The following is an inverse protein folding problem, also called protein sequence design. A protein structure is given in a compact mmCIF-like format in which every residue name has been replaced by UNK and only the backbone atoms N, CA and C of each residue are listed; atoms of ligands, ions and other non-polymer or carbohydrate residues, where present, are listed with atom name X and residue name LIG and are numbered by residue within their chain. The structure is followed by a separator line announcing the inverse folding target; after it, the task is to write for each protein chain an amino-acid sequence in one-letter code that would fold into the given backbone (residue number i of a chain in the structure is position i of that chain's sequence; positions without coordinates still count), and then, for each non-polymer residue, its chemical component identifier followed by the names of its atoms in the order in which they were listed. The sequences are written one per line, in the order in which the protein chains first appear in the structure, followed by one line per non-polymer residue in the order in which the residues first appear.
data_IF_148651385259
#
_entry.id   IF_148651385259
#
_cell.length_a   1.000
_cell.length_b   1.000
_cell.length_c   1.000
_cell.angle_alpha   90.00
_cell.angle_beta   90.00
_cell.angle_gamma   90.00
#
_symmetry.space_group_name_H-M   'P 1'
#
loop_
_entity.id
_entity.type
_entity.pdbx_description
1 polymer ?
#
# COMPACT_ATOMS: atom_id res chain seq x y z
N UNK A 1 4.91 -8.91 -16.57
CA UNK A 1 5.94 -8.24 -15.50
C UNK A 1 6.93 -9.04 -15.24
N UNK A 2 6.96 -10.26 -14.99
CA UNK A 2 7.95 -11.15 -14.39
C UNK A 2 9.11 -11.42 -15.44
N UNK A 3 8.52 -11.68 -16.75
CA UNK A 3 9.37 -11.92 -17.61
C UNK A 3 10.18 -10.77 -17.83
N UNK A 4 9.54 -9.53 -18.06
CA UNK A 4 10.81 -8.15 -18.65
C UNK A 4 11.48 -7.81 -17.59
N UNK A 5 11.08 -8.29 -15.94
CA UNK A 5 12.53 -7.88 -15.03
C UNK A 5 13.62 -8.95 -14.83
N UNK A 6 12.90 -10.27 -15.10
CA UNK A 6 14.35 -10.74 -15.14
C UNK A 6 15.29 -11.02 -16.73
N UNK A 7 14.71 -10.32 -17.71
CA UNK A 7 15.35 -10.16 -18.85
C UNK A 7 16.74 -8.41 -18.58
N UNK A 8 15.40 -7.29 -17.76
CA UNK A 8 16.24 -6.03 -17.06
C UNK A 8 17.30 -6.40 -16.43
N UNK A 9 17.35 -7.41 -15.21
CA UNK A 9 18.13 -7.75 -14.10
C UNK A 9 18.50 -8.46 -14.23
N UNK A 10 18.60 -10.07 -14.79
CA UNK A 10 19.55 -11.35 -14.48
C UNK A 10 20.13 -11.74 -16.02
N UNK A 11 19.39 -10.68 -17.63
CA UNK A 11 20.06 -11.00 -18.56
C UNK A 11 20.26 -10.35 -19.43
N UNK A 12 20.78 -8.92 -18.84
CA UNK A 12 21.43 -7.49 -19.72
C UNK A 12 20.94 -7.44 -20.69
N UNK A 13 19.10 -7.47 -20.83
CA UNK A 13 17.98 -7.67 -22.13
C UNK A 13 17.08 -6.34 -22.20
N UNK A 14 17.51 -5.07 -21.94
CA UNK A 14 16.58 -4.13 -21.53
C UNK A 14 16.03 -4.02 -22.60
N UNK A 15 16.27 -3.87 -24.47
CA UNK A 15 15.38 -4.01 -25.06
C UNK A 15 14.13 -5.10 -24.75
N UNK A 16 14.46 -6.69 -24.75
CA UNK A 16 13.28 -7.37 -24.52
C UNK A 16 12.58 -7.27 -23.31
N UNK A 17 12.84 -6.25 -22.42
CA UNK A 17 12.79 -6.12 -21.13
C UNK A 17 11.51 -4.96 -21.46
N UNK A 18 11.78 -4.25 -22.14
CA UNK A 18 10.85 -3.00 -22.80
C UNK A 18 9.83 -3.67 -23.24
N UNK A 19 10.08 -4.59 -24.17
CA UNK A 19 9.01 -5.28 -25.08
C UNK A 19 7.76 -5.97 -24.13
N UNK A 20 8.32 -7.22 -23.30
CA UNK A 20 7.43 -7.14 -21.96
C UNK A 20 6.72 -6.51 -21.38
N UNK A 21 7.34 -5.31 -21.00
CA UNK A 21 6.60 -4.17 -20.11
C UNK A 21 5.67 -3.12 -20.95
N UNK A 22 5.88 -3.10 -21.79
CA UNK A 22 4.74 -2.64 -23.07
C UNK A 22 3.35 -3.50 -23.26
N UNK A 23 3.91 -4.72 -23.36
CA UNK A 23 2.50 -5.71 -23.50
C UNK A 23 1.70 -5.99 -22.43
N UNK A 24 2.68 -5.49 -21.26
CA UNK A 24 1.70 -5.38 -20.15
C UNK A 24 1.17 -4.22 -20.06
N UNK A 25 1.62 -3.15 -20.57
CA UNK A 25 0.79 -1.62 -20.56
C UNK A 25 -0.49 -1.77 -21.14
N UNK A 26 -0.30 -2.60 -22.39
CA UNK A 26 -1.38 -3.14 -23.38
C UNK A 26 -2.51 -3.36 -23.08
N UNK A 27 -2.42 -4.28 -22.14
CA UNK A 27 -3.29 -5.21 -21.88
C UNK A 27 -3.83 -5.39 -20.23
N UNK A 28 -3.68 -4.17 -19.89
CA UNK A 28 -4.07 -3.94 -18.04
C UNK A 28 -4.84 -2.32 -18.19
N UNK A 29 -5.69 -2.14 -17.22
CA UNK A 29 -6.61 -1.36 -16.89
C UNK A 29 -6.52 -0.43 -15.52
N UNK A 30 -6.12 -1.77 -14.83
CA UNK A 30 -5.73 -0.89 -13.51
C UNK A 30 -4.99 0.28 -12.98
N UNK A 31 -5.10 1.33 -12.91
CA UNK A 31 -3.71 2.46 -12.21
C UNK A 31 -2.35 1.62 -11.61
N UNK A 32 -2.51 0.92 -10.75
CA UNK A 32 -1.53 0.10 -9.92
C UNK A 32 -0.62 -0.80 -11.06
N UNK A 33 -1.30 -1.59 -12.08
CA UNK A 33 -0.46 -2.41 -13.10
C UNK A 33 0.00 -1.29 -14.25
N UNK A 34 -0.82 -0.09 -15.10
CA UNK A 34 -0.91 0.82 -15.73
C UNK A 34 0.71 1.10 -15.38
N UNK A 35 0.31 2.25 -14.05
CA UNK A 35 2.19 2.81 -13.15
C UNK A 35 2.94 1.56 -13.50
N UNK A 36 3.10 0.34 -12.96
CA UNK A 36 4.09 -0.39 -12.64
C UNK A 36 4.68 -0.98 -14.45
N UNK A 37 3.34 -1.31 -15.26
CA UNK A 37 4.33 -1.48 -16.72
C UNK A 37 5.04 -0.07 -16.88
N UNK A 38 4.45 1.09 -16.82
CA UNK A 38 5.37 2.51 -17.40
C UNK A 38 6.31 2.53 -16.68
N UNK A 39 6.32 1.94 -15.50
CA UNK A 39 7.56 2.49 -14.60
C UNK A 39 8.88 1.35 -14.84
N UNK A 40 8.89 0.23 -15.12
CA UNK A 40 9.62 -0.38 -15.57
C UNK A 40 9.92 -0.61 -17.28
N UNK A 41 8.56 -0.06 -17.86
CA UNK A 41 9.27 0.48 -19.49
C UNK A 41 10.30 1.55 -18.97
N UNK A 42 10.32 2.65 -18.35
CA UNK A 42 11.10 3.77 -18.11
C UNK A 42 12.87 3.17 -17.24
N UNK A 43 12.70 2.08 -16.76
CA UNK A 43 13.95 1.46 -16.04
C UNK A 43 14.17 0.50 -16.88
N UNK A 44 13.93 0.17 -18.20
CA UNK A 44 14.45 -0.65 -19.59
C UNK A 44 14.92 0.58 -20.22
N UNK A 45 14.00 1.68 -20.49
CA UNK A 45 14.73 2.53 -21.61
C UNK A 45 16.18 2.93 -21.07
N UNK A 46 16.50 3.35 -19.54
CA UNK A 46 17.70 4.03 -18.73
C UNK A 46 18.65 3.32 -19.37
N UNK A 47 18.51 1.68 -18.87
CA UNK A 47 19.53 0.68 -19.19
C UNK A 47 19.88 0.60 -21.11
N UNK A 48 18.93 1.22 -21.90
CA UNK A 48 19.30 1.34 -23.27
C UNK A 48 20.10 2.67 -23.05
N UNK A 49 20.33 3.48 -22.56
CA UNK A 49 20.52 4.73 -22.70
C UNK A 49 20.27 5.82 -23.41
N UNK A 50 18.86 5.76 -23.40
CA UNK A 50 17.53 6.43 -24.22
C UNK A 50 17.02 7.28 -23.00
N UNK A 51 17.18 8.61 -22.56
CA UNK A 51 16.68 9.28 -21.78
C UNK A 51 15.48 9.80 -21.78
N UNK A 52 15.00 10.11 -23.70
CA UNK A 52 14.05 10.68 -23.61
C UNK A 52 12.70 9.48 -23.55
N UNK A 53 13.10 8.17 -24.18
CA UNK A 53 12.31 7.07 -23.70
C UNK A 53 11.94 7.14 -22.57
N UNK A 54 12.90 6.64 -21.19
CA UNK A 54 12.87 6.77 -20.40
C UNK A 54 11.63 8.09 -19.86
N UNK A 55 12.12 9.63 -20.28
CA UNK A 55 10.99 10.34 -19.22
C UNK A 55 9.84 10.27 -19.36
N UNK A 56 9.53 10.04 -20.87
CA UNK A 56 7.69 9.08 -21.58
C UNK A 56 7.20 8.57 -20.78
N UNK A 57 8.17 7.77 -20.62
CA UNK A 57 7.22 6.36 -19.46
C UNK A 57 7.17 6.70 -18.38
N UNK A 58 8.21 7.75 -17.65
CA UNK A 58 8.18 8.16 -16.36
C UNK A 58 6.77 9.14 -16.12
N UNK A 59 6.51 10.24 -17.20
CA UNK A 59 5.58 10.90 -17.28
C UNK A 59 4.18 9.89 -17.32
N UNK A 60 4.10 8.60 -18.20
CA UNK A 60 3.06 7.99 -18.20
C UNK A 60 2.69 7.00 -16.90
N UNK A 61 3.47 6.38 -15.80
CA UNK A 61 3.31 6.31 -15.03
C UNK A 61 3.28 7.26 -13.74
N UNK A 62 3.63 8.50 -14.08
CA UNK A 62 3.06 9.47 -12.84
C UNK A 62 1.87 9.94 -12.91
N UNK A 63 1.57 9.93 -14.11
CA UNK A 63 -0.59 10.00 -14.43
C UNK A 63 -1.26 9.46 -13.10
N UNK A 64 -0.55 8.34 -12.17
CA UNK A 64 -1.20 7.79 -10.91
C UNK A 64 -0.51 7.90 -9.67
N UNK A 65 -0.65 9.04 -9.35
CA UNK A 65 0.21 9.69 -8.30
C UNK A 65 -0.12 9.15 -6.86
N UNK A 66 -0.54 8.37 -6.79
CA UNK A 66 -1.25 7.95 -5.53
C UNK A 66 -0.89 6.10 -5.37
N UNK A 67 -0.25 5.59 -6.91
CA UNK A 67 0.32 4.07 -6.70
C UNK A 67 1.54 4.22 -6.38
N UNK A 68 2.15 3.05 -5.78
CA UNK A 68 3.64 2.75 -5.66
C UNK A 68 4.55 2.94 -6.51
N UNK A 69 3.73 2.16 -7.74
CA UNK A 69 5.15 2.69 -9.43
C UNK A 69 4.99 4.20 -9.92
N UNK A 70 3.63 4.99 -9.56
CA UNK A 70 3.32 6.37 -10.34
C UNK A 70 4.21 7.28 -9.39
N UNK A 71 4.09 6.89 -7.39
CA UNK A 71 4.83 8.02 -6.82
C UNK A 71 6.54 7.73 -7.35
N UNK A 72 7.32 6.45 -7.75
CA UNK A 72 8.54 6.28 -7.94
C UNK A 72 8.68 7.08 -9.31
N UNK A 73 8.01 7.16 -10.45
CA UNK A 73 7.89 8.02 -11.29
C UNK A 73 8.02 9.06 -11.41
N UNK A 74 6.88 10.04 -10.07
CA UNK A 74 7.16 11.23 -10.25
C UNK A 74 8.19 12.09 -9.30
N UNK A 75 8.50 10.71 -8.10
CA UNK A 75 9.90 11.20 -7.74
C UNK A 75 11.04 11.16 -8.72
N UNK A 76 11.41 10.63 -9.81
CA UNK A 76 12.07 10.65 -10.50
C UNK A 76 12.18 11.75 -11.28
N UNK A 77 10.57 12.19 -11.67
CA UNK A 77 10.44 13.63 -12.30
C UNK A 77 10.62 14.79 -11.67
N UNK A 78 11.20 14.86 -10.30
CA UNK A 78 11.23 15.73 -9.55
C UNK A 78 9.87 17.12 -9.06
N UNK A 79 8.63 16.71 -9.22
CA UNK A 79 7.41 17.02 -8.86
C UNK A 79 6.54 16.45 -8.33
N UNK A 80 6.98 15.70 -7.05
CA UNK A 80 6.27 14.75 -5.83
C UNK A 80 5.47 15.28 -5.36
N UNK A 81 5.56 16.97 -4.82
CA UNK A 81 4.90 17.33 -3.79
C UNK A 81 3.71 18.16 -4.86
N UNK A 82 3.77 18.62 -6.03
CA UNK A 82 2.68 18.41 -6.89
C UNK A 82 1.63 18.09 -6.96
N UNK A 83 2.06 17.00 -7.60
CA UNK A 83 1.42 15.20 -7.96
C UNK A 83 0.41 15.46 -7.24
N UNK A 84 1.13 15.57 -5.86
CA UNK A 84 -0.20 14.59 -4.33
C UNK A 84 -1.03 16.29 -4.23
N UNK A 85 -0.60 17.47 -4.56
CA UNK A 85 -1.41 18.20 -3.93
C UNK A 85 -2.55 18.29 -5.44
N UNK A 86 -3.64 17.45 -5.58
CA UNK A 86 -4.80 18.02 -6.03
C UNK A 86 -5.37 18.67 -5.04
N UNK A 87 -5.71 20.11 -5.98
CA UNK A 87 -7.46 20.68 -5.35
C UNK A 87 -8.09 20.00 -4.63
N UNK A 88 -8.50 19.98 -3.56
CA UNK A 88 -10.33 19.08 -2.87
C UNK A 88 -11.49 19.89 -4.31
N UNK A 89 -12.01 18.87 -5.08
CA UNK A 89 -13.19 19.13 -5.55
C UNK A 89 -14.27 19.23 -5.10
N UNK A 90 -14.84 20.41 -4.16
CA UNK A 90 -16.14 20.40 -3.39
C UNK A 90 -17.01 19.66 -4.81
N UNK A 91 -18.17 18.97 -4.13
CA UNK A 91 -19.31 18.45 -5.07
C UNK A 91 -20.71 19.02 -4.92
N UNK A 92 -20.94 19.70 -6.20
CA UNK A 92 -21.96 20.80 -5.99
C UNK A 92 -23.06 20.32 -5.65
N UNK A 93 -23.90 21.26 -5.51
CA UNK A 93 -25.32 21.15 -4.50
C UNK A 93 -26.20 20.14 -5.17
N UNK A 94 -26.39 20.12 -6.46
CA UNK A 94 -27.49 19.16 -7.57
C UNK A 94 -26.43 17.91 -7.17
N UNK A 95 -25.20 17.72 -7.15
CA UNK A 95 -24.88 16.47 -6.74
C UNK A 95 -25.09 15.90 -5.60
N UNK A 96 -24.64 16.63 -4.65
CA UNK A 96 -25.55 16.33 -3.51
C UNK A 96 -26.87 16.18 -3.48
N UNK A 97 -27.57 16.54 -3.91
CA UNK A 97 -28.78 16.50 -4.17
C UNK A 97 -29.51 14.75 -4.58
N UNK A 98 -28.61 14.92 -5.93
CA UNK A 98 -28.89 13.48 -6.54
C UNK A 98 -28.64 12.74 -5.56
N UNK A 99 -27.75 13.17 -4.78
CA UNK A 99 -26.72 11.81 -4.05
C UNK A 99 -27.88 11.26 -3.39
N UNK A 100 -28.07 12.56 -2.33
CA UNK A 100 -29.45 12.30 -1.09
C UNK A 100 -31.06 11.10 -1.82
N UNK A 101 -31.09 11.70 -3.08
CA UNK A 101 -32.04 10.85 -3.64
C UNK A 101 -31.82 9.45 -4.08
N UNK A 102 -30.77 8.85 -4.12
CA UNK A 102 -30.27 7.66 -4.45
C UNK A 102 -30.81 6.57 -3.75
N UNK A 103 -31.51 5.82 -4.08
CA UNK A 103 -31.96 4.08 -2.95
C UNK A 103 -31.25 3.79 -2.00
N UNK A 104 -30.11 3.79 -2.68
CA UNK A 104 -28.83 2.77 -2.27
C UNK A 104 -28.43 3.80 -1.23
N UNK A 105 -28.40 5.18 -1.09
CA UNK A 105 -27.36 5.94 -0.23
C UNK A 105 -28.94 5.64 1.45
N UNK A 106 -30.11 6.13 0.55
CA UNK A 106 -31.17 5.86 1.66
C UNK A 106 -31.08 4.55 2.30
N UNK A 107 -30.78 3.62 1.42
CA UNK A 107 -30.63 2.35 2.46
C UNK A 107 -29.28 1.98 3.12
N UNK A 108 -28.08 2.79 2.97
CA UNK A 108 -26.72 2.84 3.54
C UNK A 108 -26.99 3.60 4.55
N UNK A 109 -27.85 4.63 4.93
CA UNK A 109 -28.12 5.10 5.80
C UNK A 109 -28.46 4.73 7.08
N UNK A 110 -29.53 4.00 7.05
CA UNK A 110 -30.49 3.10 7.34
C UNK A 110 -29.43 1.99 7.98
N UNK A 111 -28.47 0.99 7.06
CA UNK A 111 -27.55 -0.08 8.03
C UNK A 111 -26.95 0.33 8.74
N UNK A 112 -26.52 1.96 8.57
CA UNK A 112 -25.67 2.59 9.38
C UNK A 112 -26.46 3.16 11.16
N UNK A 113 -27.81 3.09 10.91
CA UNK A 113 -28.38 3.63 11.92
C UNK A 113 -28.74 2.44 12.60
N UNK A 114 -28.82 1.06 12.40
CA UNK A 114 -28.72 -0.03 13.19
C UNK A 114 -27.57 -0.76 12.96
N UNK A 115 -25.98 -0.23 12.99
CA UNK A 115 -24.89 -0.84 13.32
C UNK A 115 -24.73 -1.99 12.48
N UNK A 116 -24.99 -2.08 11.48
CA UNK A 116 -25.12 -3.19 10.26
C UNK A 116 -23.56 -2.65 9.57
N UNK A 117 -22.61 -2.95 10.08
CA UNK A 117 -20.98 -2.20 9.52
C UNK A 117 -21.17 -3.60 8.07
N UNK A 118 -21.01 -3.97 8.29
CA UNK A 118 -21.03 -4.98 6.91
C UNK A 118 -21.24 -4.86 6.11
N UNK A 119 -22.61 -5.15 5.89
CA UNK A 119 -23.71 -4.79 4.34
C UNK A 119 -23.55 -3.15 3.88
N UNK A 120 -23.65 -1.87 5.41
CA UNK A 120 -22.93 -0.88 5.15
C UNK A 120 -21.44 -0.74 3.98
N UNK A 121 -21.10 -2.10 3.88
CA UNK A 121 -19.54 -1.55 3.20
C UNK A 121 -19.92 -2.06 2.22
N UNK A 122 -20.75 -3.24 1.90
CA UNK A 122 -21.02 -3.16 0.39
C UNK A 122 -21.66 -2.24 -0.33
N UNK A 123 -22.71 -1.61 0.22
CA UNK A 123 -23.48 -0.56 -0.60
C UNK A 123 -22.42 0.61 -0.97
N UNK A 124 -21.54 0.94 -0.37
CA UNK A 124 -20.61 2.20 0.01
C UNK A 124 -19.67 1.29 -0.95
N UNK A 125 -19.37 0.66 -1.01
CA UNK A 125 -18.35 0.17 -2.31
C UNK A 125 -19.26 0.15 -3.83
N UNK A 126 -20.35 0.21 -3.49
CA UNK A 126 -21.04 -0.68 -5.09
C UNK A 126 -21.38 1.00 -5.54
N UNK A 127 -22.01 1.68 -4.62
CA UNK A 127 -21.76 3.38 -4.63
C UNK A 127 -20.80 3.89 -5.60
N UNK A 128 -19.44 3.67 -5.08
CA UNK A 128 -18.12 4.08 -5.42
C UNK A 128 -18.09 3.48 -6.67
N UNK A 129 -18.28 2.26 -6.98
CA UNK A 129 -17.97 1.49 -8.43
C UNK A 129 -19.00 1.76 -9.59
N UNK A 130 -19.74 2.36 -9.50
CA UNK A 130 -20.63 3.10 -10.00
C UNK A 130 -20.51 4.65 -10.30
N UNK A 131 -20.16 4.86 -9.75
CA UNK A 131 -19.68 6.87 -9.76
C UNK A 131 -19.11 7.20 -11.02
N UNK A 132 -19.62 7.47 -12.01
CA UNK A 132 -19.54 8.11 -12.97
C UNK A 132 -19.06 9.09 -13.05
N UNK A 133 -18.73 10.17 -12.36
CA UNK A 133 -18.12 11.72 -11.90
C UNK A 133 -17.31 12.06 -10.90
N UNK A 134 -16.03 12.46 -10.46
CA UNK A 134 -15.34 12.54 -9.40
C UNK A 134 -16.27 13.05 -8.18
N UNK A 135 -17.01 13.94 -8.42
CA UNK A 135 -18.35 14.53 -7.45
C UNK A 135 -18.88 13.32 -6.67
N UNK A 136 -19.72 12.20 -7.47
CA UNK A 136 -20.12 11.10 -7.32
C UNK A 136 -19.27 9.92 -6.29
N UNK A 137 -17.57 10.22 -6.72
CA UNK A 137 -17.06 9.24 -5.98
C UNK A 137 -16.64 9.54 -4.46
N UNK A 138 -16.09 11.25 -4.61
CA UNK A 138 -16.37 11.56 -3.36
C UNK A 138 -17.56 11.77 -2.67
N UNK A 139 -18.65 12.24 -2.95
CA UNK A 139 -19.60 11.83 -1.87
C UNK A 139 -20.19 10.34 -1.60
N UNK A 140 -19.73 9.14 -2.03
CA UNK A 140 -19.56 7.92 -1.89
C UNK A 140 -18.59 7.97 -0.46
N UNK A 141 -17.46 8.19 -0.78
CA UNK A 141 -16.69 8.51 -0.07
C UNK A 141 -16.90 9.39 1.33
N UNK A 142 -17.36 10.38 1.43
CA UNK A 142 -17.86 11.57 2.44
C UNK A 142 -19.31 10.56 3.52
N UNK A 143 -19.63 9.52 2.82
CA UNK A 143 -20.32 9.15 3.68
C UNK A 143 -20.03 8.55 4.84
N UNK A 144 -18.68 7.93 4.44
CA UNK A 144 -17.70 7.23 5.50
C UNK A 144 -18.06 8.35 6.77
N UNK A 145 -17.76 9.78 6.65
CA UNK A 145 -17.82 10.22 7.70
C UNK A 145 -18.74 10.93 8.26
N UNK A 146 -19.63 11.35 7.53
CA UNK A 146 -21.47 11.53 7.68
C UNK A 146 -21.82 10.55 8.67
N UNK A 147 -21.18 9.35 8.34
CA UNK A 147 -22.41 8.08 9.31
C UNK A 147 -20.78 7.68 10.26
N UNK A 148 -19.84 8.85 10.93
CA UNK A 148 -19.02 8.44 11.76
C UNK A 148 -18.60 6.95 11.39
N UNK A 149 -17.81 6.51 10.25
CA UNK A 149 -17.52 5.11 10.03
C UNK A 149 -16.33 5.19 9.13
N UNK A 150 -15.32 5.76 9.32
CA UNK A 150 -14.04 5.92 8.83
C UNK A 150 -13.68 4.66 8.18
N UNK A 151 -13.93 3.95 8.13
CA UNK A 151 -13.42 2.70 7.02
C UNK A 151 -14.66 2.14 5.66
N UNK A 152 -15.87 3.26 6.11
CA UNK A 152 -16.71 3.13 4.69
C UNK A 152 -15.66 4.40 3.43
N UNK A 153 -15.32 5.31 4.17
CA UNK A 153 -14.52 6.33 3.25
C UNK A 153 -13.39 5.50 2.60
N UNK A 154 -12.55 4.65 3.16
CA UNK A 154 -11.53 3.90 2.49
C UNK A 154 -11.70 2.95 1.51
N UNK A 155 -12.92 2.09 2.21
CA UNK A 155 -13.92 1.32 1.55
C UNK A 155 -14.14 2.04 -0.25
N UNK A 156 -14.75 3.14 -0.51
CA UNK A 156 -15.37 4.15 -1.76
C UNK A 156 -13.90 4.20 -1.87
N UNK A 157 -13.18 5.30 -1.46
CA UNK A 157 -11.80 5.36 -2.36
C UNK A 157 -10.92 4.55 -2.77
N UNK A 158 -11.03 3.03 -2.02
CA UNK A 158 -9.92 2.10 -2.75
C UNK A 158 -10.95 1.72 -4.25
N UNK A 159 -12.47 1.69 -3.82
CA UNK A 159 -13.59 1.17 -5.14
C UNK A 159 -13.36 2.31 -6.10
N UNK A 160 -13.17 3.36 -5.87
CA UNK A 160 -12.84 4.47 -6.88
C UNK A 160 -11.88 4.49 -7.68
N UNK A 161 -10.88 3.71 -8.13
CA UNK A 161 -9.84 3.30 -8.18
C UNK A 161 -9.18 4.46 -9.69
N UNK A 162 -9.96 5.45 -10.10
CA UNK A 162 -9.18 6.34 -11.02
C UNK A 162 -9.59 7.78 -10.22
N UNK A 163 -9.95 7.90 -9.47
CA UNK A 163 -10.35 9.40 -8.59
C UNK A 163 -9.53 9.23 -7.18
N UNK A 164 -8.38 8.21 -7.22
CA UNK A 164 -7.40 8.09 -5.94
C UNK A 164 -6.85 9.46 -5.21
N UNK A 165 -6.71 10.35 -6.57
CA UNK A 165 -5.79 11.52 -6.13
C UNK A 165 -6.21 12.27 -5.05
N UNK A 166 -7.92 12.59 -5.99
CA UNK A 166 -9.20 13.33 -5.22
C UNK A 166 -9.95 13.24 -4.16
N UNK A 167 -9.90 11.95 -3.77
CA UNK A 167 -10.23 11.57 -2.50
C UNK A 167 -9.16 11.44 -1.05
N UNK A 168 -8.08 11.94 -1.18
CA UNK A 168 -7.02 11.94 0.01
C UNK A 168 -8.06 12.32 1.65
N UNK A 169 -8.62 13.15 1.86
CA UNK A 169 -9.52 13.68 2.82
C UNK A 169 -9.97 12.41 3.40
N UNK A 170 -11.12 11.70 2.49
CA UNK A 170 -12.06 10.54 2.50
C UNK A 170 -10.82 9.03 3.22
N UNK A 171 -10.43 8.95 2.03
CA UNK A 171 -9.57 7.71 1.40
C UNK A 171 -8.66 7.46 2.64
N UNK A 172 -8.11 8.40 3.31
CA UNK A 172 -6.79 8.25 4.22
C UNK A 172 -6.89 8.89 5.70
N UNK A 173 -8.43 8.45 6.64
CA UNK A 173 -8.90 8.76 7.53
C UNK A 173 -7.39 9.31 8.74
N UNK A 174 -7.28 10.08 8.92
CA UNK A 174 -6.74 10.19 10.48
C UNK A 174 -7.23 10.19 11.72
N UNK A 175 -6.42 9.11 12.38
CA UNK A 175 -7.10 9.14 13.63
C UNK A 175 -5.96 9.58 14.99
N UNK A 176 -6.40 9.56 16.22
CA UNK A 176 -5.39 9.78 17.42
C UNK A 176 -4.93 8.65 17.45
N UNK A 177 -3.49 8.85 17.42
CA UNK A 177 -2.38 7.72 17.77
C UNK A 177 -1.68 8.18 19.24
N UNK A 178 -2.34 7.69 20.04
CA UNK A 178 -1.27 8.12 21.69
C UNK A 178 -0.25 7.44 21.40
N UNK A 179 0.63 7.75 22.58
CA UNK A 179 2.18 6.91 22.54
C UNK A 179 2.54 6.32 21.51
N UNK A 180 2.89 6.66 20.23
CA UNK A 180 3.65 6.68 18.93
C UNK A 180 4.82 7.31 18.66
N UNK A 181 6.07 7.21 18.30
CA UNK A 181 6.73 8.48 17.66
C UNK A 181 6.28 9.28 16.81
N UNK A 182 6.15 10.20 16.85
CA UNK A 182 5.79 11.01 15.52
C UNK A 182 6.47 10.69 14.22
N UNK A 183 7.14 10.43 13.85
CA UNK A 183 8.42 10.19 12.42
C UNK A 183 7.66 8.64 12.25
N UNK A 184 6.57 7.87 12.73
CA UNK A 184 6.11 6.72 12.92
C UNK A 184 4.75 6.73 12.64
N UNK A 185 4.25 7.90 12.70
CA UNK A 185 2.62 8.35 12.34
C UNK A 185 2.10 7.76 11.10
N UNK A 186 2.52 8.39 9.78
CA UNK A 186 2.38 8.04 8.96
C UNK A 186 2.40 6.79 8.78
N UNK A 187 3.43 5.79 8.92
CA UNK A 187 3.28 4.29 8.50
C UNK A 187 2.04 3.47 8.95
N UNK A 188 2.38 3.91 10.31
CA UNK A 188 0.82 3.21 11.46
C UNK A 188 -0.35 3.59 11.06
N UNK A 189 -0.30 4.61 10.30
CA UNK A 189 -1.94 4.89 9.80
C UNK A 189 -1.70 4.05 8.21
N UNK A 190 -1.12 3.98 7.77
CA UNK A 190 -0.71 3.02 6.34
C UNK A 190 -0.97 1.71 6.40
N UNK A 191 -0.59 1.16 7.73
CA UNK A 191 -0.70 -0.16 8.39
C UNK A 191 -2.14 -0.37 8.57
N UNK A 192 -2.60 0.36 9.36
CA UNK A 192 -4.37 0.40 9.60
C UNK A 192 -4.86 0.39 8.48
N UNK A 193 -4.64 1.29 7.51
CA UNK A 193 -5.15 1.08 6.49
C UNK A 193 -5.41 0.09 5.93
N UNK A 194 -4.15 -0.91 5.45
CA UNK A 194 -4.09 -1.85 4.71
C UNK A 194 -4.17 -3.17 5.94
N UNK A 195 -4.17 -3.58 7.03
CA UNK A 195 -5.08 -4.21 7.34
C UNK A 195 -6.43 -4.47 7.97
N UNK A 196 -7.04 -3.66 8.10
CA UNK A 196 -8.72 -3.45 8.31
C UNK A 196 -9.45 -2.40 7.89
N UNK A 197 -8.69 -0.89 6.70
CA UNK A 197 -9.28 -0.51 6.57
C UNK A 197 -10.04 0.68 7.58
N UNK A 198 -9.42 0.84 8.74
CA UNK A 198 -9.56 0.99 9.98
C UNK A 198 -11.17 0.70 10.92
N UNK A 199 -11.42 -0.57 9.81
CA UNK A 199 -12.69 -1.27 10.99
C UNK A 199 -12.01 -2.11 12.52
N UNK A 200 -12.27 -1.30 13.47
CA UNK A 200 -11.73 -2.12 14.74
C UNK A 200 -12.74 -3.20 14.98
N UNK A 201 -13.54 -3.88 14.19
CA UNK A 201 -13.78 -5.27 14.70
C UNK A 201 -13.72 -6.36 13.11
N UNK A 202 -12.54 -5.73 12.79
CA UNK A 202 -11.72 -6.86 11.64
C UNK A 202 -11.75 -7.93 12.34
N UNK A 203 -11.87 -9.37 11.80
CA UNK A 203 -11.16 -10.69 12.13
C UNK A 203 -10.78 -10.72 10.94
N UNK A 204 -9.70 -11.79 10.83
CA UNK A 204 -8.67 -12.35 9.83
C UNK A 204 -9.56 -13.60 10.02
N UNK A 205 -9.55 -14.42 8.88
CA UNK A 205 -9.88 -15.81 8.59
C UNK A 205 -8.34 -16.71 9.22
N UNK A 206 -7.67 -16.18 9.74
CA UNK A 206 -6.35 -17.18 10.22
C UNK A 206 -6.41 -15.96 11.90
N UNK A 207 -7.42 -15.48 12.29
CA UNK A 207 -7.56 -15.23 13.46
C UNK A 207 -6.61 -13.79 14.00
N UNK A 208 -6.38 -13.32 13.00
CA UNK A 208 -5.97 -12.01 13.33
C UNK A 208 -6.86 -10.35 13.61
N UNK A 209 -6.54 -9.74 14.52
CA UNK A 209 -7.60 -8.78 15.31
C UNK A 209 -7.35 -7.19 14.81
N UNK A 210 -8.61 -6.80 14.98
CA UNK A 210 -8.79 -5.36 15.22
C UNK A 210 -8.13 -3.90 14.00
N UNK A 211 -7.63 -2.87 14.27
CA UNK A 211 -7.12 -2.02 13.30
C UNK A 211 -5.93 -2.27 12.84
N UNK A 212 -4.95 -2.70 13.80
CA UNK A 212 -3.99 -3.01 13.24
C UNK A 212 -3.37 -5.00 12.73
N UNK A 213 -4.59 -5.70 12.69
CA UNK A 213 -4.59 -6.96 12.68
C UNK A 213 -3.75 -7.58 13.17
N UNK A 214 -3.63 -8.11 14.85
CA UNK A 214 -3.43 -8.15 15.48
C UNK A 214 -3.07 -9.75 15.90
N UNK A 215 -2.21 -10.31 15.62
CA UNK A 215 -2.22 -12.47 16.24
C UNK A 215 -2.33 -12.07 17.87
N UNK A 216 -2.92 -12.87 18.27
CA UNK A 216 -3.59 -13.15 20.13
C UNK A 216 -2.04 -12.92 20.63
N UNK A 217 -1.28 -14.03 20.33
CA UNK A 217 0.73 -14.40 20.70
C UNK A 217 1.07 -13.03 20.63
N UNK A 218 1.11 -12.27 19.50
CA UNK A 218 1.58 -10.58 19.20
C UNK A 218 1.08 -10.25 20.65
N UNK A 219 -0.06 -10.05 20.29
CA UNK A 219 -0.88 -8.54 21.42
C UNK A 219 -0.57 -9.47 22.84
N UNK A 220 -0.57 -10.95 23.01
CA UNK A 220 -0.24 -11.03 24.88
C UNK A 220 1.58 -10.62 24.78
N UNK A 221 2.30 -10.69 24.04
CA UNK A 221 3.73 -10.36 23.96
C UNK A 221 3.72 -8.62 24.27
N UNK A 222 3.10 -8.01 23.28
CA UNK A 222 3.37 -6.47 24.00
C UNK A 222 2.64 -6.11 24.96
N UNK A 223 1.68 -6.69 25.58
CA UNK A 223 0.81 -6.41 26.39
C UNK A 223 1.42 -6.40 27.49
N UNK A 224 1.99 -7.46 27.79
CA UNK A 224 3.64 -7.77 28.83
C UNK A 224 4.40 -6.70 28.96
N UNK A 225 4.92 -6.33 27.70
CA UNK A 225 6.20 -5.55 27.38
C UNK A 225 5.36 -4.08 28.13
N UNK A 226 4.37 -3.79 28.31
CA UNK A 226 3.67 -2.49 28.38
C UNK A 226 3.00 -2.45 30.06
N UNK A 227 3.46 -3.76 30.60
CA UNK A 227 2.56 -4.18 31.72
C UNK A 227 1.05 -3.89 32.25
N UNK A 228 0.84 -3.62 30.75
CA UNK A 228 -0.69 -4.02 30.71
C UNK A 228 -1.34 -5.37 30.64
N UNK A 229 -2.42 -5.24 31.62
CA UNK A 229 -3.16 -6.73 31.59
C UNK A 229 -3.65 -7.39 30.04
N UNK A 230 -3.19 -8.50 29.53
CA UNK A 230 -3.91 -8.88 28.26
C UNK A 230 -5.65 -9.08 28.16
N UNK A 231 -6.14 -8.54 26.90
CA UNK A 231 -7.49 -8.94 27.05
C UNK A 231 -7.52 -9.02 25.22
N UNK A 232 -8.11 -10.15 24.85
CA UNK A 232 -8.56 -10.70 23.82
C UNK A 232 -9.47 -9.57 23.07
N UNK A 233 -10.67 -9.62 24.17
CA UNK A 233 -11.92 -8.67 23.57
C UNK A 233 -11.97 -7.12 23.04
N UNK A 234 -10.89 -6.59 24.47
CA UNK A 234 -10.52 -4.95 24.43
C UNK A 234 -9.48 -5.06 22.87
N UNK A 235 -8.93 -5.99 21.49
CA UNK A 235 -8.51 -5.67 20.96
C UNK A 235 -9.52 -5.10 19.10
N UNK A 236 -10.57 -5.77 19.73
CA UNK A 236 -11.98 -5.84 18.58
C UNK A 236 -12.74 -4.22 19.44
N UNK A 237 -12.90 -4.52 20.73
CA UNK A 237 -13.65 -3.24 21.40
C UNK A 237 -13.23 -2.12 22.05
N UNK A 238 -11.53 -1.75 21.83
CA UNK A 238 -11.31 -0.78 22.31
C UNK A 238 -10.08 -0.37 21.55
N UNK A 239 -10.45 0.31 20.31
CA UNK A 239 -9.05 1.03 18.64
C UNK A 239 -8.15 1.37 19.39
N UNK A 240 -7.92 1.99 20.74
CA UNK A 240 -6.92 2.52 21.21
C UNK A 240 -6.02 1.68 21.77
N UNK A 241 -6.41 0.70 22.45
CA UNK A 241 -5.66 -0.39 22.95
C UNK A 241 -5.04 -1.12 21.76
N UNK A 242 -5.56 -1.81 20.65
CA UNK A 242 -5.12 -2.07 19.71
C UNK A 242 -3.96 -1.82 18.86
N UNK A 243 -4.26 -0.26 18.75
CA UNK A 243 -3.20 0.46 18.13
C UNK A 243 -1.79 0.29 19.05
N UNK A 244 -1.83 0.96 20.08
CA UNK A 244 -0.90 0.96 21.03
C UNK A 244 -0.04 -0.15 21.13
N UNK A 245 -0.48 -1.57 20.82
CA UNK A 245 -0.07 -2.49 20.99
C UNK A 245 0.69 -2.90 19.79
N UNK A 246 -0.58 -2.92 18.55
CA UNK A 246 -0.08 -2.43 17.56
C UNK A 246 1.68 -1.47 17.02
N UNK A 247 1.37 -0.62 17.37
CA UNK A 247 2.09 0.70 17.58
C UNK A 247 3.60 0.10 18.04
N UNK A 248 3.23 -0.37 19.20
CA UNK A 248 4.96 -0.92 19.63
C UNK A 248 5.16 -2.05 19.04
N UNK A 249 4.52 -3.16 18.52
CA UNK A 249 5.17 -4.17 17.73
C UNK A 249 6.12 -3.33 16.59
N UNK A 250 5.15 -2.70 15.98
CA UNK A 250 5.81 -1.71 14.85
C UNK A 250 7.35 -1.62 14.89
N UNK A 251 6.87 -0.68 16.25
CA UNK A 251 8.29 0.30 16.52
C UNK A 251 9.36 -0.65 16.81
N UNK A 252 9.35 -1.92 17.33
CA UNK A 252 10.32 -3.23 17.31
C UNK A 252 10.66 -3.69 16.40
N UNK A 253 9.87 -3.81 15.38
CA UNK A 253 10.39 -3.92 13.92
C UNK A 253 11.44 -3.20 12.98
N UNK A 254 10.55 -1.81 12.70
CA UNK A 254 12.01 -0.63 12.67
C UNK A 254 13.16 -0.48 13.57
N UNK A 255 13.05 -0.33 14.53
CA UNK A 255 14.44 -0.49 15.45
C UNK A 255 14.86 -1.80 14.94
N UNK A 256 14.92 -2.93 15.20
CA UNK A 256 15.26 -4.09 14.56
C UNK A 256 15.67 -4.04 13.31
N UNK A 257 15.45 -2.99 12.23
CA UNK A 257 15.65 -3.03 10.80
C UNK A 257 16.04 -1.49 11.08
N UNK A 258 17.15 -1.09 11.89
CA UNK A 258 17.89 0.11 12.11
C UNK A 258 16.88 1.11 11.19
N UNK A 259 15.64 1.68 10.92
CA UNK A 259 14.79 2.27 10.43
C UNK A 259 14.39 2.03 9.26
N UNK A 260 14.63 0.93 8.48
CA UNK A 260 14.09 0.64 7.51
C UNK A 260 12.92 0.18 7.32
N UNK A 261 11.85 0.85 6.80
CA UNK A 261 10.32 0.57 6.68
C UNK A 261 9.89 -0.65 5.58
N UNK A 262 10.12 -0.64 4.79
CA UNK A 262 10.59 -1.76 3.72
C UNK A 262 10.54 -2.75 4.74
N UNK A 263 11.61 -3.16 5.08
CA UNK A 263 12.04 -4.46 5.89
C UNK A 263 11.00 -4.18 7.05
N UNK A 264 10.82 -3.57 8.43
CA UNK A 264 9.80 -3.66 9.16
C UNK A 264 8.52 -3.81 8.54
N UNK A 265 7.80 -3.53 7.40
CA UNK A 265 6.84 -3.85 7.25
C UNK A 265 6.72 -5.26 6.61
N UNK A 266 8.18 -5.68 5.80
CA UNK A 266 8.11 -7.37 5.13
C UNK A 266 7.61 -8.23 6.53
N UNK A 267 8.48 -7.74 7.54
CA UNK A 267 8.34 -8.55 8.62
C UNK A 267 6.92 -8.59 9.22
N UNK A 268 7.03 -7.44 9.30
CA UNK A 268 4.89 -7.31 9.81
C UNK A 268 4.17 -8.65 9.55
N UNK A 269 3.78 -8.73 7.94
CA UNK A 269 3.60 -9.60 7.46
C UNK A 269 3.89 -11.12 7.10
N UNK A 270 5.58 -11.00 7.47
CA UNK A 270 5.78 -12.47 7.04
C UNK A 270 6.49 -12.52 8.02
N UNK A 271 6.96 -12.20 9.09
CA UNK A 271 7.82 -12.53 10.31
C UNK A 271 9.16 -12.01 9.46
N UNK A 272 9.78 -12.01 11.11
CA UNK A 272 11.36 -11.49 11.27
C UNK A 272 11.99 -12.63 10.66
N UNK A 273 11.41 -13.93 10.14
CA UNK A 273 12.33 -15.15 10.07
C UNK A 273 12.67 -15.10 8.56
N UNK A 274 11.70 -15.03 8.06
CA UNK A 274 11.00 -14.58 6.08
C UNK A 274 11.86 -13.73 6.17
N UNK A 275 11.61 -12.26 6.61
CA UNK A 275 13.22 -11.32 5.91
C UNK A 275 14.41 -11.64 6.25
N UNK A 276 14.82 -12.18 7.10
CA UNK A 276 16.48 -12.59 7.65
C UNK A 276 16.55 -13.74 6.18
N UNK A 277 16.02 -14.72 5.91
CA UNK A 277 16.13 -15.56 4.95
C UNK A 277 16.56 -14.72 3.74
N UNK A 278 15.61 -13.66 3.17
CA UNK A 278 15.69 -12.66 1.84
C UNK A 278 17.15 -11.91 1.93
N UNK A 279 17.22 -11.34 3.44
CA UNK A 279 18.46 -10.71 3.35
C UNK A 279 19.75 -11.74 2.94
N UNK A 280 19.38 -12.90 3.33
CA UNK A 280 20.77 -13.56 2.86
C UNK A 280 21.06 -14.31 1.56
N UNK A 281 19.28 -14.28 0.80
CA UNK A 281 19.48 -14.60 -0.77
C UNK A 281 19.29 -13.87 -1.64
N UNK A 282 19.43 -12.36 -1.21
CA UNK A 282 19.18 -11.33 -2.18
C UNK A 282 20.13 -9.83 -1.64
N UNK A 283 20.79 -10.30 -0.70
CA UNK A 283 21.36 -9.28 0.07
C UNK A 283 20.91 -8.18 0.67
N UNK A 284 21.27 -7.34 1.34
CA UNK A 284 20.75 -6.44 2.63
C UNK A 284 20.40 -5.00 1.56
N UNK A 285 19.03 -4.84 1.24
CA UNK A 285 18.97 -3.59 0.75
C UNK A 285 19.01 -2.28 1.22
N UNK A 286 19.19 -2.04 2.43
CA UNK A 286 19.51 -0.54 3.58
C UNK A 286 21.18 -0.88 2.90
N UNK A 287 21.95 -1.31 1.94
CA UNK A 287 23.31 -0.90 1.44
C UNK A 287 22.92 -0.49 0.00
N UNK A 288 23.51 1.35 0.33
CA UNK A 288 23.11 1.71 -0.83
C UNK A 288 23.22 0.75 -2.43
N UNK A 289 24.38 0.32 -2.64
CA UNK A 289 24.51 -0.73 -3.95
C UNK A 289 23.40 -1.52 -4.40
N UNK A 290 22.29 -1.90 -3.47
CA UNK A 290 20.92 -2.66 -3.60
C UNK A 290 19.92 -1.76 -3.40
N UNK A 291 19.10 -1.68 -5.33
CA UNK A 291 17.81 -1.04 -5.55
C UNK A 291 16.64 -1.65 -4.62
N UNK A 292 16.32 -0.33 -3.57
CA UNK A 292 15.65 -1.09 -2.99
C UNK A 292 13.86 -1.52 -3.36
N UNK A 293 13.92 -1.04 -4.55
CA UNK A 293 12.92 -1.28 -5.95
C UNK A 293 12.68 -2.86 -5.82
N UNK A 294 14.11 -3.31 -6.79
CA UNK A 294 13.99 -4.36 -6.82
C UNK A 294 14.14 -5.07 -5.77
N UNK A 295 14.52 -5.44 -4.87
CA UNK A 295 14.79 -6.04 -3.43
C UNK A 295 13.88 -6.24 -2.90
N UNK A 296 12.52 -5.15 -3.04
CA UNK A 296 11.31 -5.28 -2.90
C UNK A 296 10.44 -6.06 -4.43
N UNK A 297 10.64 -6.43 -5.57
CA UNK A 297 10.12 -7.28 -6.48
C UNK A 297 10.74 -8.87 -6.50
N UNK A 298 11.97 -8.73 -5.53
CA UNK A 298 12.56 -10.33 -5.12
C UNK A 298 11.54 -11.08 -3.83
N UNK A 299 10.64 -9.86 -3.07
CA UNK A 299 9.98 -10.68 -2.48
C UNK A 299 9.18 -11.98 -3.01
N UNK A 300 9.27 -13.22 -2.42
CA UNK A 300 8.71 -14.33 -2.99
C UNK A 300 7.14 -14.17 -2.77
N UNK A 301 7.05 -13.96 -1.56
CA UNK A 301 5.04 -13.93 -1.21
C UNK A 301 4.58 -13.15 -1.68
N UNK A 302 4.04 -13.20 -3.36
CA UNK A 302 3.07 -11.96 -3.22
C UNK A 302 2.04 -11.06 -2.66
N UNK A 303 1.35 -11.75 -1.34
CA UNK A 303 1.05 -11.06 -0.58
C UNK A 303 1.84 -10.19 -0.04
N UNK A 304 3.17 -10.58 0.47
CA UNK A 304 3.89 -9.48 1.30
C UNK A 304 4.47 -8.43 0.29
N UNK A 305 4.63 -8.95 -0.74
CA UNK A 305 5.46 -8.15 -1.49
C UNK A 305 4.41 -6.78 -2.29
N UNK A 306 2.99 -7.24 -2.50
CA UNK A 306 2.01 -6.23 -2.19
C UNK A 306 1.73 -5.34 -1.70
N UNK A 307 1.58 -5.64 0.12
CA UNK A 307 1.99 -5.16 0.82
C UNK A 307 2.44 -4.64 1.36
N UNK A 308 3.62 -4.46 1.28
CA UNK A 308 4.83 -3.34 1.00
C UNK A 308 5.14 -2.54 0.83
N UNK A 309 4.45 -2.83 -0.99
CA UNK A 309 4.26 -1.58 -1.90
C UNK A 309 2.67 -0.63 -1.60
N UNK A 310 1.82 -1.44 -1.01
CA UNK A 310 0.32 -1.15 -0.59
C UNK A 310 0.45 0.01 0.87
N UNK A 311 1.02 -0.25 1.77
CA UNK A 311 1.32 0.65 3.33
C UNK A 311 2.75 1.70 2.66
N UNK A 312 3.63 1.48 2.01
CA UNK A 312 4.64 2.48 1.08
C UNK A 312 4.27 3.55 0.97
N UNK A 313 2.58 3.26 -0.62
CA UNK A 313 2.24 4.38 -1.32
C UNK A 313 1.51 5.20 -0.27
N UNK A 314 1.35 4.13 0.92
CA UNK A 314 -0.14 5.16 1.29
C UNK A 314 0.62 6.11 2.47
N UNK A 315 2.47 5.64 2.77
CA UNK A 315 3.01 6.84 4.27
C UNK A 315 2.49 7.91 3.71
N UNK A 316 3.37 8.46 2.10
CA UNK A 316 3.10 9.61 1.86
C UNK A 316 2.49 10.47 1.56
N UNK A 317 1.20 10.16 1.41
CA UNK A 317 0.08 10.92 1.60
C UNK A 317 -0.55 10.74 3.27
N UNK A 318 -0.20 9.80 4.27
CA UNK A 318 -0.20 10.53 5.40
C UNK A 318 0.51 11.57 6.00
N UNK A 319 2.03 11.30 5.64
CA UNK A 319 2.47 12.12 5.67
C UNK A 319 2.16 13.89 6.12
N UNK A 320 1.89 13.97 4.03
CA UNK A 320 1.12 14.95 4.36
C UNK A 320 -0.24 15.44 4.90
N UNK A 321 -0.87 14.42 5.15
CA UNK A 321 -2.16 15.33 5.74
C UNK A 321 -1.82 15.47 7.39
N UNK A 322 -1.08 14.95 7.94
CA UNK A 322 -0.59 15.05 9.59
C UNK A 322 0.78 16.58 8.92
N UNK A 323 1.15 16.71 7.99
CA UNK A 323 1.82 18.11 8.33
C UNK A 323 3.33 17.19 8.53
N UNK A 324 3.64 16.12 8.45
CA UNK A 324 4.81 15.53 9.15
C UNK A 324 6.08 15.95 8.59
N UNK A 325 7.07 15.96 8.77
CA UNK A 325 8.58 16.03 8.38
C UNK A 325 8.69 14.45 8.24
N UNK A 326 9.82 14.10 6.99
CA UNK A 326 10.52 12.90 7.76
C UNK A 326 11.75 12.98 7.92
N UNK A 327 11.50 12.53 9.35
CA UNK A 327 13.18 12.51 10.17
C UNK A 327 14.19 11.66 9.26
N UNK A 328 15.49 12.06 8.61
CA UNK A 328 16.31 11.20 8.16
C UNK A 328 17.47 11.37 6.90
N UNK A 329 16.82 12.88 6.38
CA UNK A 329 17.84 12.99 5.22
C UNK A 329 18.57 14.52 5.84
N UNK A 330 20.35 14.25 5.76
CA UNK A 330 20.77 15.45 6.31
C UNK A 330 20.70 16.54 5.48
N UNK A 331 19.78 17.66 5.46
CA UNK A 331 20.34 18.70 5.50
C UNK A 331 19.38 19.45 3.38
N UNK A 332 18.06 19.16 3.48
CA UNK A 332 17.46 20.09 2.26
C UNK A 332 16.00 20.01 2.36
N UNK A 333 15.48 20.67 2.06
CA UNK A 333 14.04 21.11 2.52
C UNK A 333 13.18 19.78 2.19
N UNK A 334 12.82 18.90 3.27
CA UNK A 334 12.26 18.08 2.85
C UNK A 334 11.24 17.26 2.53
N UNK A 335 11.59 16.84 1.53
CA UNK A 335 10.47 16.57 0.39
C UNK A 335 10.29 15.15 0.91
N UNK A 336 8.31 15.15 1.38
CA UNK A 336 7.80 14.00 1.61
C UNK A 336 7.52 13.22 0.22
N UNK A 337 8.30 11.90 0.14
CA UNK A 337 8.48 11.44 -1.28
C UNK A 337 8.38 9.65 -1.08
N UNK A 338 7.61 8.97 -1.80
CA UNK A 338 8.30 7.30 -1.44
C UNK A 338 9.53 7.26 -1.66
N UNK A 339 10.23 7.87 -2.35
CA UNK A 339 11.65 7.53 -2.38
C UNK A 339 12.69 7.69 -0.56
N UNK A 340 11.90 9.02 -0.43
CA UNK A 340 12.69 9.32 0.59
C UNK A 340 12.10 7.71 2.30
N UNK A 341 10.71 7.57 2.24
CA UNK A 341 10.51 6.52 3.26
C UNK A 341 11.48 5.47 3.02
N UNK A 342 11.74 5.12 1.17
CA UNK A 342 12.63 3.69 1.04
C UNK A 342 14.18 3.83 1.05
N UNK A 343 14.70 5.18 1.33
CA UNK A 343 15.52 5.33 2.30
C UNK A 343 16.35 5.59 3.10
N UNK A 344 15.00 5.56 3.90
CA UNK A 344 15.27 5.33 5.26
C UNK A 344 16.31 4.57 6.27
N UNK A 345 16.97 4.11 6.93
CA UNK A 345 17.77 3.30 7.54
C UNK A 345 18.68 2.79 6.57
N UNK A 346 19.16 3.37 5.33
CA UNK A 346 20.06 2.70 4.20
C UNK A 346 21.10 3.43 4.08
N UNK A 347 22.20 3.07 4.40
CA UNK A 347 23.82 3.48 4.95
C UNK A 347 24.49 3.22 3.53
N UNK A 348 25.71 4.11 3.49
CA UNK A 348 26.75 3.59 2.34
C UNK A 348 27.18 1.89 2.72
N UNK A 349 27.53 1.42 1.48
CA UNK A 349 27.88 -0.04 1.37
C UNK A 349 29.49 0.19 1.42
N UNK A 350 30.18 -0.95 2.35
CA UNK A 350 31.60 -0.89 2.05
C UNK A 350 32.04 -0.72 0.25
N UNK A 351 33.52 0.04 0.55
CA UNK A 351 34.19 -0.05 -0.99
C UNK A 351 33.59 -1.25 -1.46
N UNK A 352 33.64 -1.58 -2.79
CA UNK A 352 33.61 -1.99 -3.77
C UNK A 352 32.48 -3.56 -3.59
N UNK A 353 31.29 -3.18 -2.74
CA UNK A 353 30.39 -4.09 -2.78
C UNK A 353 29.27 -4.34 -3.81
N UNK A 354 29.44 -5.07 -4.79
CA UNK A 354 28.13 -5.30 -5.71
C UNK A 354 27.36 -5.92 -5.19
N UNK A 355 26.25 -6.26 -4.64
CA UNK A 355 24.88 -7.04 -4.38
C UNK A 355 24.58 -7.95 -5.81
N UNK A 356 24.87 -9.48 -5.65
CA UNK A 356 24.97 -9.82 -7.02
C UNK A 356 23.54 -10.71 -5.85
N UNK A 357 22.29 -10.54 -6.09
CA UNK A 357 21.58 -11.83 -5.84
C UNK A 357 21.65 -13.13 -6.37
N UNK A 358 21.85 -14.41 -5.64
CA UNK A 358 22.02 -15.27 -5.93
C UNK A 358 21.16 -15.53 -7.00
N UNK A 359 21.55 -16.08 -8.09
CA UNK A 359 20.39 -16.05 -9.62
C UNK A 359 19.37 -16.86 -8.89
N UNK A 360 18.36 -16.34 -9.28
CA UNK A 360 17.18 -16.99 -8.72
C UNK A 360 16.68 -18.79 -8.14
N UNK A 361 16.54 -18.99 -6.80
CA UNK A 361 16.45 -20.86 -7.31
C UNK A 361 15.64 -21.04 -8.20
N UNK A 362 15.64 -21.82 -9.41
CA UNK A 362 14.65 -22.66 -9.90
C UNK A 362 13.09 -22.53 -9.18
N UNK A 363 12.74 -21.58 -9.41
CA UNK A 363 11.44 -21.86 -9.33
C UNK A 363 10.89 -22.82 -9.51
N UNK A 364 10.09 -23.90 -8.96
CA UNK A 364 9.70 -24.94 -8.91
C UNK A 364 8.06 -24.69 -9.73
N UNK A 365 8.29 -24.79 -11.28
CA UNK A 365 7.31 -24.75 -11.88
C UNK A 365 5.85 -25.09 -11.27
N UNK A 366 4.96 -24.57 -10.83
CA UNK A 366 3.89 -24.35 -10.60
C UNK A 366 3.20 -24.60 -11.81
N UNK A 367 2.86 -26.00 -12.51
CA UNK A 367 1.75 -25.87 -13.31
C UNK A 367 0.50 -25.50 -12.87
N UNK A 368 -0.19 -24.83 -14.22
CA UNK A 368 -1.58 -24.04 -14.02
C UNK A 368 -2.23 -25.53 -13.79
N UNK A 369 -2.70 -25.62 -12.54
CA UNK A 369 -3.70 -26.35 -12.32
C UNK A 369 -4.90 -26.34 -13.24
N UNK A 370 -4.56 -27.43 -14.60
CA UNK A 370 -6.13 -27.47 -14.76
C UNK A 370 -7.13 -27.63 -14.75
N UNK A 371 -8.37 -26.55 -15.26
CA UNK A 371 -9.70 -26.89 -14.89
C UNK A 371 -10.21 -28.05 -15.20
N UNK A 372 -9.70 -29.14 -14.55
CA UNK A 372 -10.48 -30.60 -14.52
C UNK A 372 -12.23 -30.00 -14.30
N UNK A 373 -12.96 -29.96 -15.54
CA UNK A 373 -14.03 -30.31 -15.69
C UNK A 373 -14.75 -31.07 -14.20
N UNK A 374 -15.94 -29.96 -13.63
CA UNK A 374 -16.70 -31.28 -12.86
C UNK A 374 -17.44 -32.25 -12.92
N UNK A 375 -17.51 -32.76 -12.29
CA UNK A 375 -18.14 -34.22 -12.49
C UNK A 375 -19.88 -33.70 -12.52
N UNK A 376 -20.36 -34.09 -13.43
CA UNK A 376 -22.00 -34.57 -13.49
C UNK A 376 -22.74 -35.04 -12.48
N UNK A 377 -23.19 -34.41 -11.43
CA UNK A 377 -24.13 -35.17 -10.67
C UNK A 377 -25.36 -36.12 -11.55
N UNK A 378 -25.44 -37.44 -11.58
CA UNK A 378 -26.43 -38.44 -12.33
C UNK A 378 -27.76 -37.52 -11.31
N UNK A 379 -28.41 -37.26 -11.63
CA UNK A 379 -30.04 -37.16 -11.53
C UNK A 379 -30.89 -38.68 -11.22
N UNK A 380 -31.29 -38.16 -9.77
CA UNK A 380 -32.37 -39.24 -9.27
C UNK A 380 -32.66 -38.66 -7.91
#
# INVERSE_FOLDING_TARGET
MLAGWIALRFKDRPAQALEHFQTLNSVVTLPVSLARGAYWSARAAEAMNDPALARRWYETAALYPTVFYGQLAVDRLGDALNALKTRPLEPSPQARTLFEQNPLVKAARILAKMGQDYPLGLFVRHLAQQADTPEQSILAASLGQDLERPQMGVIAAKAAVQDGAIMMENGYPVIALADAPADSHSLILSIARQESQFNPKAISHVGALGLMQLMPATANRMSRQLQKPYSRERLLSDPAYNLELGSTYFAQLLKRYDGAPMLALAAYNAGAGSVSRWLNDYGDPRIQATDPIDWIEMIPYSETRNYVQRVLEAAPVYALRLGDSVAGSDGGDETITLTSFLQRGRKAGPDGYMPRPKPLPELPFIMPVSNETAPTMPGG
#
